data_IF_913629519015
#
_entry.id   IF_913629519015
#
_cell.length_a   1.000
_cell.length_b   1.000
_cell.length_c   1.000
_cell.angle_alpha   90.00
_cell.angle_beta   90.00
_cell.angle_gamma   90.00
#
_symmetry.space_group_name_H-M   'P 1'
#
loop_
_entity.id
_entity.type
_entity.pdbx_description
1 polymer ?
#
# COMPACT_ATOMS: atom_id res chain seq x y z
N UNK A 1 3.30 2.63 21.68
CA UNK A 1 2.58 1.81 20.44
C UNK A 1 3.62 2.99 19.40
N UNK A 2 3.85 2.33 17.89
CA UNK A 2 4.61 2.51 16.64
C UNK A 2 3.68 2.17 15.27
N UNK A 3 2.92 3.40 14.08
CA UNK A 3 2.29 3.01 13.37
C UNK A 3 3.47 3.35 12.12
N UNK A 4 3.15 2.42 11.14
CA UNK A 4 4.14 2.65 10.32
C UNK A 4 2.95 2.91 8.65
N UNK A 5 3.22 4.28 8.28
CA UNK A 5 1.89 4.36 7.16
C UNK A 5 2.57 4.27 5.56
N UNK A 6 2.21 3.81 4.83
CA UNK A 6 3.12 3.43 3.44
C UNK A 6 1.93 3.15 2.31
N UNK A 7 2.83 4.63 1.68
CA UNK A 7 1.88 5.11 0.37
C UNK A 7 2.47 3.91 -0.67
N UNK A 8 1.23 3.32 -1.28
CA UNK A 8 1.61 2.63 -2.51
C UNK A 8 0.65 3.26 -3.80
N UNK A 9 1.51 3.21 -5.21
CA UNK A 9 0.52 3.00 -6.38
C UNK A 9 0.23 1.96 -6.84
N UNK A 10 -0.63 1.84 -7.84
CA UNK A 10 -0.61 0.95 -9.23
C UNK A 10 0.52 1.46 -9.98
N UNK A 11 0.90 0.44 -10.44
CA UNK A 11 1.84 0.39 -11.28
C UNK A 11 1.21 0.58 -12.69
N UNK A 12 1.75 1.47 -13.56
CA UNK A 12 1.26 2.00 -14.49
C UNK A 12 2.08 0.42 -16.04
N UNK A 13 0.62 0.45 -16.67
CA UNK A 13 1.22 -0.82 -17.84
C UNK A 13 2.57 -0.29 -17.83
N UNK A 14 3.63 -1.40 -17.58
CA UNK A 14 4.68 -1.56 -18.22
C UNK A 14 4.79 -1.83 -19.56
N UNK A 15 5.03 -0.47 -20.00
CA UNK A 15 5.18 -0.55 -21.35
C UNK A 15 7.00 -1.74 -21.34
N UNK A 16 6.75 -2.90 -21.22
CA UNK A 16 7.90 -4.13 -22.25
C UNK A 16 7.82 -3.57 -23.23
N UNK A 17 8.44 -3.19 -23.89
CA UNK A 17 9.14 -2.79 -25.07
C UNK A 17 9.85 -4.08 -25.44
N UNK A 18 8.89 -5.20 -25.79
CA UNK A 18 9.16 -6.36 -26.44
C UNK A 18 10.09 -6.25 -27.79
N UNK A 19 11.21 -6.06 -27.42
CA UNK A 19 12.30 -6.16 -28.44
C UNK A 19 11.64 -7.50 -29.27
N UNK A 20 11.41 -7.76 -30.83
CA UNK A 20 10.73 -8.71 -31.28
C UNK A 20 12.19 -9.88 -31.52
N UNK A 21 11.92 -11.22 -30.89
CA UNK A 21 12.93 -12.21 -32.08
C UNK A 21 11.58 -12.90 -31.77
N UNK A 22 11.50 -13.70 -33.23
CA UNK A 22 10.80 -14.78 -33.51
C UNK A 22 11.25 -16.10 -32.81
N UNK A 23 11.23 -16.60 -31.47
CA UNK A 23 11.39 -18.04 -31.73
C UNK A 23 10.39 -19.50 -31.85
N UNK A 24 10.97 -20.21 -33.49
CA UNK A 24 10.32 -21.27 -33.28
C UNK A 24 9.22 -22.18 -32.71
N UNK A 25 8.27 -22.78 -32.80
CA UNK A 25 7.35 -23.50 -31.94
C UNK A 25 8.13 -24.78 -31.92
N UNK A 26 8.44 -25.37 -30.92
CA UNK A 26 8.98 -26.86 -30.46
C UNK A 26 8.05 -27.30 -29.60
N UNK A 27 6.81 -28.09 -30.37
CA UNK A 27 5.97 -28.99 -29.07
C UNK A 27 6.81 -29.87 -28.32
N UNK A 28 6.53 -30.09 -27.26
CA UNK A 28 6.73 -30.69 -26.21
C UNK A 28 5.61 -31.07 -25.12
N UNK A 29 5.13 -32.47 -24.57
CA UNK A 29 4.16 -32.89 -24.18
C UNK A 29 5.12 -32.99 -22.79
N UNK A 30 4.62 -32.62 -21.40
CA UNK A 30 4.61 -32.96 -20.34
C UNK A 30 3.99 -33.17 -19.64
N UNK A 31 3.24 -34.21 -18.79
CA UNK A 31 2.29 -34.33 -18.08
C UNK A 31 3.32 -34.10 -16.52
N UNK A 32 3.45 -33.06 -15.70
CA UNK A 32 4.20 -33.20 -14.56
C UNK A 32 3.08 -32.01 -13.48
N UNK A 33 2.82 -32.01 -12.23
CA UNK A 33 1.59 -31.80 -11.58
C UNK A 33 1.75 -29.88 -11.96
N UNK A 34 0.76 -29.76 -10.97
CA UNK A 34 0.09 -28.28 -10.77
C UNK A 34 1.58 -27.34 -10.50
N UNK A 35 2.51 -26.81 -11.07
CA UNK A 35 3.12 -25.87 -10.62
C UNK A 35 2.26 -24.61 -10.78
N UNK A 36 1.97 -24.26 -9.15
CA UNK A 36 1.35 -23.07 -9.14
C UNK A 36 2.15 -21.99 -9.60
N UNK A 37 1.22 -21.60 -10.82
CA UNK A 37 1.56 -20.18 -11.09
C UNK A 37 1.86 -19.49 -10.38
N UNK A 38 2.92 -18.66 -10.14
CA UNK A 38 3.12 -17.78 -9.16
C UNK A 38 2.27 -16.51 -9.34
N UNK A 39 1.09 -16.24 -8.27
CA UNK A 39 -0.44 -15.38 -7.98
C UNK A 39 0.48 -14.21 -8.73
N UNK A 40 0.05 -13.51 -9.56
CA UNK A 40 0.49 -12.61 -10.55
C UNK A 40 1.01 -11.10 -9.72
N UNK A 41 1.99 -10.86 -10.12
CA UNK A 41 2.93 -9.65 -9.16
C UNK A 41 1.63 -9.02 -9.08
N UNK A 42 1.96 -8.57 -7.78
CA UNK A 42 0.99 -7.35 -6.98
C UNK A 42 1.19 -6.69 -8.14
N UNK A 43 0.55 -5.50 -8.70
CA UNK A 43 -0.04 -4.24 -9.52
C UNK A 43 0.68 -2.67 -8.81
N UNK A 44 1.19 -3.07 -7.09
CA UNK A 44 1.06 -2.33 -6.33
C UNK A 44 3.19 -1.96 -6.51
N UNK A 45 3.07 -0.88 -6.30
CA UNK A 45 4.77 -0.86 -5.58
C UNK A 45 4.97 0.57 -4.91
N UNK A 46 5.23 0.10 -3.97
CA UNK A 46 5.59 0.88 -2.29
C UNK A 46 6.48 2.84 -2.90
N UNK A 47 5.82 3.67 -2.72
CA UNK A 47 6.54 5.01 -2.66
C UNK A 47 7.08 5.55 -1.74
N UNK A 48 6.69 5.23 -0.53
CA UNK A 48 6.73 6.14 0.33
C UNK A 48 6.93 5.92 1.95
N UNK A 49 7.33 5.27 2.96
CA UNK A 49 7.54 4.99 3.67
C UNK A 49 7.52 5.89 4.73
N UNK A 50 6.74 6.13 6.16
CA UNK A 50 6.88 7.07 6.78
C UNK A 50 6.45 6.31 8.59
N UNK A 51 7.29 6.72 9.61
CA UNK A 51 7.40 6.17 10.42
C UNK A 51 6.27 7.19 11.68
N UNK A 52 5.71 6.68 12.40
CA UNK A 52 4.97 7.33 13.01
C UNK A 52 5.10 6.91 14.82
N UNK A 53 4.90 8.63 15.32
CA UNK A 53 5.90 7.97 16.66
C UNK A 53 5.06 8.15 17.72
N UNK A 54 3.53 8.72 17.38
CA UNK A 54 2.52 8.89 18.31
C UNK A 54 1.35 8.24 17.75
N UNK A 55 1.51 7.23 17.48
CA UNK A 55 0.38 5.81 17.37
C UNK A 55 -0.75 6.00 17.53
N UNK A 56 -0.72 6.56 19.15
CA UNK A 56 -2.52 5.88 19.65
C UNK A 56 -2.74 7.11 19.19
N UNK A 57 -2.68 8.51 19.25
CA UNK A 57 -3.06 9.53 18.72
C UNK A 57 -4.07 9.36 17.10
N UNK A 58 -3.01 8.16 16.16
CA UNK A 58 -3.23 8.40 15.06
C UNK A 58 -4.53 7.17 14.57
N UNK A 59 -4.47 6.49 16.04
CA UNK A 59 -5.70 5.16 15.97
C UNK A 59 -7.00 5.73 16.38
N UNK A 60 -6.95 6.75 17.34
CA UNK A 60 -7.95 7.58 17.87
C UNK A 60 -8.51 8.81 16.53
N UNK A 61 -7.87 9.23 16.01
CA UNK A 61 -8.23 10.19 14.75
C UNK A 61 -8.31 9.18 13.44
N UNK A 62 -8.50 8.09 13.24
CA UNK A 62 -8.84 6.91 12.04
C UNK A 62 -10.57 6.39 12.52
N UNK A 63 -10.36 6.44 13.92
CA UNK A 63 -11.68 5.76 14.76
C UNK A 63 -12.72 7.42 15.02
N UNK A 64 -12.45 8.11 14.90
CA UNK A 64 -12.96 9.46 15.35
C UNK A 64 -13.30 10.56 14.10
N UNK A 65 -12.74 9.41 12.70
CA UNK A 65 -12.83 10.24 11.32
C UNK A 65 -13.61 9.03 10.87
N UNK A 66 -13.92 8.06 11.32
CA UNK A 66 -14.97 6.35 10.89
C UNK A 66 -14.63 6.20 9.96
N UNK A 67 -12.81 5.90 9.85
CA UNK A 67 -12.22 5.42 8.99
C UNK A 67 -10.81 4.22 9.44
N UNK A 68 -11.23 3.75 10.67
CA UNK A 68 -10.54 2.67 11.23
C UNK A 68 -10.44 1.33 11.28
N UNK A 69 -9.92 0.24 11.15
CA UNK A 69 -10.13 -0.85 11.23
C UNK A 69 -10.82 -2.19 9.97
N UNK A 70 -10.69 -1.19 8.79
CA UNK A 70 -10.41 -1.79 7.13
C UNK A 70 -9.18 -2.11 6.85
N UNK A 71 -9.50 -4.14 6.86
CA UNK A 71 -8.44 -4.90 6.67
C UNK A 71 -7.81 -4.45 5.04
N UNK A 72 -6.64 -4.93 5.05
CA UNK A 72 -5.76 -4.40 3.58
C UNK A 72 -6.30 -5.26 2.55
N UNK A 73 -6.21 -4.45 1.48
CA UNK A 73 -6.62 -5.24 0.19
C UNK A 73 -5.62 -6.19 0.15
N UNK A 74 -6.33 -7.32 -0.86
CA UNK A 74 -5.35 -8.90 -0.85
C UNK A 74 -3.91 -8.48 -1.65
N UNK A 75 -4.08 -7.49 -2.55
CA UNK A 75 -2.91 -7.29 -3.06
C UNK A 75 -2.53 -6.16 -2.79
N UNK A 76 -1.49 -6.42 -2.23
CA UNK A 76 -0.44 -5.44 -1.34
C UNK A 76 0.83 -5.19 -2.25
N UNK A 77 1.83 -4.42 -2.05
CA UNK A 77 3.29 -4.07 -2.81
C UNK A 77 4.12 -5.46 -2.25
N UNK A 78 5.08 -5.98 -2.80
CA UNK A 78 5.66 -6.99 -2.64
C UNK A 78 6.51 -6.63 -1.45
N UNK A 79 7.09 -4.88 -1.15
CA UNK A 79 7.71 -4.86 -0.36
C UNK A 79 6.86 -4.46 1.02
N UNK A 80 5.82 -4.13 0.69
CA UNK A 80 4.84 -3.91 2.14
C UNK A 80 4.42 -5.39 2.85
N UNK A 81 4.48 -6.34 1.79
CA UNK A 81 3.72 -7.70 2.48
C UNK A 81 5.22 -8.20 2.87
N UNK A 82 6.60 -8.11 2.51
CA UNK A 82 7.48 -8.46 3.39
C UNK A 82 7.53 -7.67 4.65
N UNK A 83 7.97 -6.41 4.61
CA UNK A 83 7.76 -5.34 5.59
C UNK A 83 6.15 -6.29 6.90
N UNK A 84 5.34 -6.38 6.64
CA UNK A 84 4.46 -7.12 7.38
C UNK A 84 4.52 -8.62 7.98
N UNK A 85 5.52 -9.46 6.85
CA UNK A 85 5.89 -10.36 7.39
C UNK A 85 7.36 -10.60 8.41
N UNK A 86 7.99 -9.48 8.08
CA UNK A 86 9.66 -9.30 8.81
C UNK A 86 9.46 -8.42 10.08
N UNK A 87 8.15 -7.76 10.72
CA UNK A 87 8.49 -6.67 11.66
C UNK A 87 8.52 -7.66 13.21
N UNK A 88 9.15 -7.38 13.70
CA UNK A 88 9.10 -8.01 15.08
C UNK A 88 8.57 -7.63 16.50
N UNK A 89 6.74 -6.93 16.11
CA UNK A 89 5.73 -6.66 16.79
C UNK A 89 4.76 -7.37 16.11
N UNK A 90 3.78 -7.38 17.65
CA UNK A 90 2.40 -7.93 17.02
C UNK A 90 1.54 -6.60 16.10
N UNK A 91 1.26 -6.93 15.09
CA UNK A 91 0.26 -6.14 14.36
C UNK A 91 -0.81 -5.87 14.59
N UNK A 92 -1.01 -5.02 14.74
CA UNK A 92 -2.55 -4.58 15.55
C UNK A 92 -3.15 -3.52 14.69
N UNK A 93 -4.60 -3.66 14.67
CA UNK A 93 -5.25 -1.84 13.41
C UNK A 93 -4.49 -2.39 12.23
N UNK A 94 -5.11 -3.05 11.37
CA UNK A 94 -4.83 -2.27 10.00
C UNK A 94 -5.50 -1.58 9.41
N UNK A 95 -5.35 -0.92 8.67
CA UNK A 95 -6.24 0.07 7.68
C UNK A 95 -5.70 0.60 6.65
N UNK A 96 -6.52 0.63 5.58
CA UNK A 96 -6.27 1.44 4.24
C UNK A 96 -6.76 2.77 4.10
N UNK A 97 -6.78 3.55 3.48
CA UNK A 97 -6.99 5.13 3.18
C UNK A 97 -6.80 5.72 2.10
N UNK A 98 -7.97 6.19 1.05
CA UNK A 98 -7.98 6.95 -0.20
C UNK A 98 -7.29 8.51 0.57
N UNK A 99 -7.66 9.11 -0.37
CA UNK A 99 -7.60 10.71 -0.54
C UNK A 99 -8.30 11.44 0.17
N UNK A 100 -9.86 10.59 -0.07
CA UNK A 100 -11.12 11.09 0.42
C UNK A 100 -11.09 11.13 2.44
N UNK A 101 -10.31 9.61 2.67
CA UNK A 101 -10.57 9.36 4.16
C UNK A 101 -9.54 10.64 4.91
N UNK A 102 -8.52 10.34 3.77
CA UNK A 102 -7.20 12.23 4.35
C UNK A 102 -8.42 13.37 4.61
N UNK A 103 -9.22 13.87 3.69
CA UNK A 103 -9.77 15.03 4.35
C UNK A 103 -11.18 14.88 4.97
N UNK A 104 -11.66 13.63 5.39
CA UNK A 104 -12.18 13.37 5.89
C UNK A 104 -11.71 13.54 7.60
N UNK A 105 -10.30 12.90 7.52
CA UNK A 105 -9.58 12.99 8.89
C UNK A 105 -9.23 14.60 9.41
N UNK A 106 -8.74 15.47 8.32
CA UNK A 106 -8.85 16.92 8.87
C UNK A 106 -9.27 17.72 9.89
N UNK A 107 -10.49 17.22 10.10
CA UNK A 107 -11.44 18.22 10.63
C UNK A 107 -10.82 18.00 12.41
N UNK A 108 -10.58 16.63 12.10
CA UNK A 108 -10.52 15.72 14.15
C UNK A 108 -8.63 15.70 13.97
N UNK A 109 -8.09 16.46 13.47
CA UNK A 109 -6.99 15.97 13.46
C UNK A 109 -5.68 17.13 14.50
N UNK A 110 -5.26 16.47 15.68
CA UNK A 110 -4.19 17.94 16.23
C UNK A 110 -3.30 18.33 15.53
N UNK A 111 -2.90 19.73 15.66
CA UNK A 111 -1.43 20.80 14.53
C UNK A 111 -0.19 19.70 14.31
N UNK A 112 -0.19 18.76 14.52
CA UNK A 112 0.84 18.18 14.70
C UNK A 112 0.53 16.89 13.96
N UNK A 113 -0.78 16.21 13.81
CA UNK A 113 -1.15 15.19 12.69
C UNK A 113 -1.63 15.46 11.65
N UNK A 114 -1.98 17.38 11.46
CA UNK A 114 -2.44 17.94 10.47
C UNK A 114 -1.40 17.98 9.60
N UNK A 115 -0.01 18.39 9.72
CA UNK A 115 0.56 18.65 8.78
C UNK A 115 1.01 17.35 7.87
N UNK A 116 0.81 15.60 8.89
CA UNK A 116 1.11 14.45 8.42
C UNK A 116 0.11 14.41 7.31
N UNK A 117 -0.96 14.54 7.92
CA UNK A 117 -1.82 14.13 6.70
C UNK A 117 -2.04 15.38 5.58
N UNK A 118 -1.83 16.35 5.50
CA UNK A 118 -1.24 17.13 4.35
C UNK A 118 -0.60 16.82 3.54
N UNK A 119 0.82 16.11 4.39
CA UNK A 119 2.14 15.66 3.18
C UNK A 119 1.61 14.19 2.72
N UNK A 120 0.26 13.21 3.31
CA UNK A 120 -0.06 12.35 2.94
C UNK A 120 -0.67 12.39 1.81
N UNK A 121 -1.64 13.37 1.53
CA UNK A 121 -2.97 14.13 1.01
C UNK A 121 -2.19 14.29 -0.31
N UNK A 122 -0.70 15.21 -0.12
CA UNK A 122 -0.25 16.14 -1.30
C UNK A 122 0.58 14.67 -2.06
N UNK A 123 1.35 14.45 -1.49
CA UNK A 123 1.78 13.06 -2.17
C UNK A 123 0.96 11.98 -2.68
N UNK A 124 -0.11 11.54 -2.42
CA UNK A 124 -1.00 10.66 -2.83
C UNK A 124 -1.73 11.66 -4.48
N UNK A 125 -2.39 12.99 -4.11
CA UNK A 125 -2.52 13.37 -4.99
C UNK A 125 -1.95 14.08 -6.18
N UNK A 126 0.12 13.91 -6.07
CA UNK A 126 0.54 13.93 -7.40
C UNK A 126 0.81 12.55 -7.71
N UNK A 127 0.62 11.65 -7.40
CA UNK A 127 0.59 10.08 -7.73
C UNK A 127 -0.89 10.23 -8.97
N UNK A 128 -1.83 10.43 -8.09
CA UNK A 128 -3.26 10.24 -8.93
C UNK A 128 -2.98 11.40 -9.91
N UNK A 129 -2.72 12.28 -10.17
CA UNK A 129 -2.19 13.48 -10.86
C UNK A 129 -1.44 12.88 -11.93
N UNK A 130 -0.99 11.75 -11.78
CA UNK A 130 0.43 11.17 -12.79
C UNK A 130 -0.85 10.22 -13.32
N UNK A 131 -1.96 10.21 -12.80
CA UNK A 131 -2.73 8.51 -13.53
C UNK A 131 -2.42 7.63 -13.43
N UNK A 132 -1.77 7.63 -11.72
CA UNK A 132 -1.61 6.23 -10.63
C UNK A 132 -2.51 6.15 -10.00
N UNK A 133 -2.81 5.11 -9.91
CA UNK A 133 -4.05 4.58 -8.48
C UNK A 133 -3.14 4.76 -7.40
N UNK A 134 -3.51 5.30 -5.92
CA UNK A 134 -2.81 5.28 -4.87
C UNK A 134 -3.90 5.13 -3.29
N UNK A 135 -3.18 3.91 -2.63
CA UNK A 135 -3.29 3.89 -1.87
C UNK A 135 -2.44 3.89 -0.28
N UNK A 136 -2.98 4.39 1.37
CA UNK A 136 -2.34 4.63 1.86
C UNK A 136 -2.21 3.45 2.86
N UNK A 137 -1.58 2.44 3.34
CA UNK A 137 -1.91 1.78 4.15
C UNK A 137 -0.98 2.02 5.52
N UNK A 138 -2.08 1.87 6.32
CA UNK A 138 -1.30 1.81 8.16
C UNK A 138 -1.71 0.88 8.64
N UNK A 139 -0.15 0.42 9.30
CA UNK A 139 -0.35 -0.47 10.51
C UNK A 139 -0.05 -0.25 11.99
N UNK A 140 -0.39 -0.76 13.28
CA UNK A 140 0.16 -0.68 14.59
C UNK A 140 1.08 -1.85 14.82
N UNK A 141 2.07 -1.40 15.51
CA UNK A 141 3.38 -2.19 15.93
C UNK A 141 3.41 -1.81 17.27
N UNK A 142 2.78 -3.07 18.31
CA UNK A 142 3.15 -3.11 19.36
C UNK A 142 4.12 -4.06 20.22
#
# INVERSE_FOLDING_TARGET
>A
MLALAVVICESGPTETQEHSLPSTRVSAEAEAGELLVPEDPSPWQAEARFMVTNADELLELLETSGVSGRPHPPQLSTLVSADLLFEDGDITGETWLMRPDLTRMRPHALPELQGRIDAWDAFAGALENAGQASRLIIWFIR
#
